data_IF_646549459486
#
_entry.id   IF_646549459486
#
_cell.length_a   1.000
_cell.length_b   1.000
_cell.length_c   1.000
_cell.angle_alpha   90.00
_cell.angle_beta   90.00
_cell.angle_gamma   90.00
#
_symmetry.space_group_name_H-M   'P 1'
#
loop_
_entity.id
_entity.type
_entity.pdbx_description
1 polymer ?
#
# COMPACT_ATOMS: atom_id res chain seq x y z
N UNK A 1 -16.24 -4.42 0.56
CA UNK A 1 -16.28 -3.60 1.23
C UNK A 1 -15.42 -2.40 -0.21
N UNK A 2 -16.33 -1.50 0.49
CA UNK A 2 -16.33 0.05 -0.46
C UNK A 2 -14.72 0.36 0.44
N UNK A 3 -13.91 1.02 -0.65
CA UNK A 3 -12.49 1.53 -0.70
C UNK A 3 -12.51 2.36 1.12
N UNK A 4 -13.50 3.58 1.49
CA UNK A 4 -13.74 4.34 2.25
C UNK A 4 -13.82 3.51 3.34
N UNK A 5 -14.76 2.21 3.71
CA UNK A 5 -15.52 1.79 5.10
C UNK A 5 -13.57 1.33 4.77
N UNK A 6 -12.54 0.49 4.01
CA UNK A 6 -11.40 -0.20 4.85
C UNK A 6 -10.71 0.43 6.07
N UNK A 7 -10.35 1.64 5.81
CA UNK A 7 -9.74 2.79 6.60
C UNK A 7 -10.45 2.70 7.34
N UNK A 8 -11.90 3.42 7.24
CA UNK A 8 -13.25 2.99 8.94
C UNK A 8 -12.93 2.23 9.75
N UNK A 9 -12.91 0.59 9.12
CA UNK A 9 -12.52 -0.17 10.53
C UNK A 9 -11.16 -0.18 10.66
N UNK A 10 -10.60 -0.20 10.20
CA UNK A 10 -9.07 -0.27 11.01
C UNK A 10 -8.91 0.92 12.13
N UNK A 11 -9.36 2.21 11.62
CA UNK A 11 -9.91 3.49 13.04
C UNK A 11 -10.28 2.83 14.17
N UNK A 12 -11.50 2.52 13.48
CA UNK A 12 -12.64 1.65 14.82
C UNK A 12 -12.08 0.31 15.52
N UNK A 13 -11.29 -0.57 14.79
CA UNK A 13 -10.34 -1.44 15.58
C UNK A 13 -9.31 -0.99 16.25
N UNK A 14 -8.73 0.29 16.47
CA UNK A 14 -7.95 1.04 16.70
C UNK A 14 -6.32 0.02 16.32
N UNK A 15 -6.54 0.08 15.02
CA UNK A 15 -5.22 -0.38 14.23
C UNK A 15 -4.41 0.34 14.69
N UNK A 16 -2.99 -0.33 14.44
CA UNK A 16 -1.77 0.45 14.57
C UNK A 16 -0.86 1.05 13.37
N UNK A 17 -1.59 0.08 12.55
CA UNK A 17 -1.20 -0.08 10.78
C UNK A 17 -2.17 -0.39 9.98
N UNK A 18 -2.13 0.22 8.81
CA UNK A 18 -3.18 -0.31 7.67
C UNK A 18 -2.21 -0.58 6.33
N UNK A 19 -2.10 -1.71 6.15
CA UNK A 19 -1.64 -2.09 5.09
C UNK A 19 -2.74 -3.10 3.97
N UNK A 20 -2.93 -2.40 3.04
CA UNK A 20 -3.55 -2.70 1.69
C UNK A 20 -2.28 -3.67 0.46
N UNK A 21 -3.23 -5.06 0.23
CA UNK A 21 -2.02 -5.98 -0.03
C UNK A 21 -2.96 -6.06 -1.61
N UNK A 22 -2.65 -5.98 -2.97
CA UNK A 22 -2.76 -5.84 -4.14
C UNK A 22 -2.13 -6.88 -5.15
N UNK A 23 -2.37 -7.05 -6.65
CA UNK A 23 -1.59 -7.92 -7.44
C UNK A 23 -1.94 -6.53 -8.71
N UNK A 24 -0.90 -6.08 -8.87
CA UNK A 24 -0.91 -4.82 -10.26
C UNK A 24 -1.35 -5.62 -11.61
N UNK A 25 -1.95 -4.59 -12.79
CA UNK A 25 -2.20 -4.77 -14.36
C UNK A 25 -1.77 -3.59 -14.78
N UNK A 26 -0.70 -3.88 -15.63
CA UNK A 26 -0.77 -3.30 -16.79
C UNK A 26 -1.46 -3.43 -17.98
N UNK A 27 -1.68 -2.13 -19.23
CA UNK A 27 -2.07 -2.24 -20.10
C UNK A 27 -1.13 -3.10 -20.96
N UNK A 28 -1.72 -4.14 -21.66
CA UNK A 28 -1.09 -5.33 -22.77
C UNK A 28 0.02 -6.55 -21.61
N UNK A 29 -0.67 -7.30 -22.25
CA UNK A 29 -0.36 -9.07 -21.93
C UNK A 29 0.94 -8.86 -21.86
N UNK A 30 1.69 -9.26 -20.12
CA UNK A 30 3.26 -9.44 -20.33
C UNK A 30 3.62 -8.30 -19.97
N UNK A 31 2.91 -7.07 -20.20
CA UNK A 31 3.82 -5.85 -19.99
C UNK A 31 3.18 -5.42 -18.30
N UNK A 32 4.10 -4.91 -17.64
CA UNK A 32 4.50 -5.06 -16.10
C UNK A 32 5.11 -6.08 -15.59
N UNK A 33 6.22 -5.62 -14.77
CA UNK A 33 6.17 -6.99 -14.01
C UNK A 33 7.07 -6.33 -12.64
N UNK A 34 7.00 -7.31 -11.40
CA UNK A 34 7.77 -6.71 -9.90
C UNK A 34 6.90 -6.42 -8.89
N UNK A 35 7.42 -5.73 -8.08
CA UNK A 35 6.67 -5.45 -6.82
C UNK A 35 7.01 -3.96 -6.38
N UNK A 36 5.87 -3.06 -5.94
CA UNK A 36 6.23 -1.73 -5.41
C UNK A 36 4.76 -1.38 -4.15
N UNK A 37 5.72 -0.54 -3.62
CA UNK A 37 4.91 -0.23 -2.22
C UNK A 37 4.72 0.95 -2.52
N UNK A 38 3.81 1.18 -2.38
CA UNK A 38 3.15 3.12 -1.58
C UNK A 38 2.68 3.44 -0.87
N UNK A 39 2.93 4.95 -0.64
CA UNK A 39 2.89 5.24 0.74
C UNK A 39 1.97 6.31 0.19
N UNK A 40 0.78 7.43 1.24
CA UNK A 40 0.15 8.20 0.72
C UNK A 40 1.04 9.53 0.25
N UNK A 41 0.66 10.08 -0.74
CA UNK A 41 1.57 11.41 -0.89
C UNK A 41 1.01 11.79 -2.71
N UNK A 42 1.09 13.16 -2.76
CA UNK A 42 0.71 14.05 -4.05
C UNK A 42 1.58 13.22 -4.99
N UNK A 43 0.80 12.28 -5.98
CA UNK A 43 1.33 11.83 -6.96
C UNK A 43 2.29 12.00 -7.74
N UNK A 44 3.69 11.60 -7.73
CA UNK A 44 4.70 12.50 -8.44
C UNK A 44 5.29 12.05 -9.91
N UNK A 45 4.71 10.69 -10.13
CA UNK A 45 5.19 10.33 -11.56
C UNK A 45 3.90 10.08 -12.76
N UNK A 46 4.32 9.74 -13.72
CA UNK A 46 2.41 9.07 -14.44
C UNK A 46 2.10 7.40 -13.87
N UNK A 47 3.53 6.88 -14.04
CA UNK A 47 3.11 5.38 -13.80
C UNK A 47 2.34 5.73 -12.24
N UNK A 48 2.99 6.03 -11.21
CA UNK A 48 1.93 6.33 -9.81
C UNK A 48 0.62 6.58 -9.94
N UNK A 49 0.64 7.65 -11.08
CA UNK A 49 -0.67 8.41 -11.54
C UNK A 49 -1.72 7.10 -11.75
N UNK A 50 -1.16 6.57 -13.05
CA UNK A 50 -1.74 5.16 -13.76
C UNK A 50 -2.33 4.48 -13.00
N UNK A 51 -1.41 3.55 -11.85
CA UNK A 51 -1.68 2.75 -11.02
C UNK A 51 -2.97 3.40 -9.74
N UNK A 52 -2.74 4.55 -9.08
CA UNK A 52 -3.74 5.30 -8.73
C UNK A 52 -4.93 4.88 -8.84
N UNK A 53 -5.28 5.48 -10.83
CA UNK A 53 -6.20 6.13 -11.49
C UNK A 53 -6.95 4.47 -11.80
N UNK A 54 -6.65 3.81 -11.64
CA UNK A 54 -6.99 2.13 -11.77
C UNK A 54 -7.67 1.62 -10.38
N UNK A 55 -6.97 1.58 -9.46
CA UNK A 55 -7.01 1.49 -8.17
C UNK A 55 -8.49 2.35 -7.89
N UNK A 56 -8.54 3.81 -7.97
CA UNK A 56 -9.22 4.50 -7.36
C UNK A 56 -10.87 4.26 -8.77
N UNK A 57 -10.50 3.87 -9.53
CA UNK A 57 -11.91 3.40 -10.50
C UNK A 57 -12.88 2.35 -9.61
N UNK A 58 -12.60 1.83 -8.76
CA UNK A 58 -13.08 1.09 -8.11
C UNK A 58 -14.34 1.49 -7.43
N UNK A 59 -14.12 2.91 -7.20
CA UNK A 59 -14.93 3.39 -6.28
C UNK A 59 -16.54 3.63 -7.23
N UNK A 60 -16.47 3.60 -8.52
CA UNK A 60 -17.16 3.50 -9.53
C UNK A 60 -18.00 2.15 -9.48
N UNK A 61 -18.01 1.36 -9.07
CA UNK A 61 -18.64 0.02 -8.90
C UNK A 61 -19.51 0.14 -7.62
N UNK A 62 -18.97 0.75 -6.59
CA UNK A 62 -19.56 0.84 -5.41
C UNK A 62 -21.07 1.05 -5.18
N UNK A 63 -21.75 0.59 -5.03
CA UNK A 63 -23.62 0.70 -4.98
C UNK A 63 -23.64 1.41 -3.46
N UNK A 64 -24.62 2.41 -3.78
CA UNK A 64 -24.90 2.83 -2.02
C UNK A 64 -24.58 4.09 -2.20
N UNK A 65 -24.57 5.47 -2.96
CA UNK A 65 -24.34 6.75 -2.66
C UNK A 65 -23.47 7.28 -1.78
N UNK A 66 -21.91 7.87 -2.04
CA UNK A 66 -21.86 9.62 -2.23
C UNK A 66 -21.04 9.76 -3.41
N UNK A 67 -21.60 10.77 -3.63
CA UNK A 67 -20.77 11.36 -4.86
C UNK A 67 -19.30 11.33 -4.87
N UNK A 68 -18.51 10.94 -5.63
CA UNK A 68 -17.10 10.67 -5.42
C UNK A 68 -16.65 12.25 -4.80
N UNK A 69 -15.90 12.27 -3.69
CA UNK A 69 -15.20 13.59 -3.50
C UNK A 69 -14.68 14.35 -4.71
N UNK A 70 -15.04 15.40 -5.12
CA UNK A 70 -14.21 16.12 -6.40
C UNK A 70 -12.69 16.08 -5.68
N UNK A 71 -11.66 15.79 -7.16
CA UNK A 71 -10.25 15.44 -6.53
C UNK A 71 -9.19 16.54 -5.61
N UNK A 72 -9.81 17.74 -5.95
CA UNK A 72 -9.40 18.97 -5.39
C UNK A 72 -10.05 18.78 -3.99
N UNK A 73 -10.94 19.03 -3.46
CA UNK A 73 -11.63 18.59 -2.42
C UNK A 73 -11.12 17.25 -1.59
N UNK A 74 -10.80 16.07 -2.34
CA UNK A 74 -9.97 14.79 -1.52
C UNK A 74 -8.21 15.60 -1.18
N UNK A 75 -8.17 15.65 -1.98
CA UNK A 75 -6.87 16.45 -1.96
C UNK A 75 -6.43 17.13 -1.01
N UNK A 76 -7.87 18.40 -0.42
CA UNK A 76 -7.46 18.62 0.56
C UNK A 76 -8.08 18.57 1.72
N UNK A 77 -8.68 17.95 1.67
CA UNK A 77 -9.60 16.93 2.97
C UNK A 77 -7.96 15.97 3.21
N UNK A 78 -7.23 15.29 2.65
CA UNK A 78 -6.08 14.13 3.01
C UNK A 78 -5.09 15.59 3.45
N UNK A 79 -4.88 16.40 3.04
CA UNK A 79 -3.81 17.46 3.36
C UNK A 79 -3.96 17.68 4.68
N UNK A 80 -5.69 17.91 5.12
CA UNK A 80 -5.69 18.35 6.12
C UNK A 80 -5.98 17.25 7.03
N UNK A 81 -5.54 16.10 6.84
CA UNK A 81 -5.47 14.77 8.27
C UNK A 81 -4.09 14.08 8.15
N UNK A 82 -3.07 14.59 7.14
CA UNK A 82 -1.85 13.73 6.69
C UNK A 82 -0.90 13.46 7.67
N UNK A 83 -1.39 13.31 8.99
CA UNK A 83 -0.72 12.88 10.21
C UNK A 83 1.17 12.37 10.37
N UNK A 84 0.14 10.83 9.69
CA UNK A 84 1.10 9.55 9.39
C UNK A 84 1.81 9.43 8.37
N UNK A 85 1.91 10.68 7.34
CA UNK A 85 2.73 10.37 6.35
C UNK A 85 4.34 10.02 6.71
N UNK A 86 5.23 10.86 7.42
CA UNK A 86 6.57 10.57 7.46
C UNK A 86 6.64 8.71 7.62
N UNK A 87 6.04 8.17 8.72
CA UNK A 87 5.63 6.89 9.46
C UNK A 87 5.38 5.87 8.28
N UNK A 88 4.42 6.27 7.22
CA UNK A 88 3.72 5.23 6.00
C UNK A 88 5.01 5.62 5.16
N UNK A 89 5.46 6.67 5.05
CA UNK A 89 6.96 6.41 3.88
C UNK A 89 7.87 5.52 4.48
N UNK A 90 8.28 5.41 5.93
CA UNK A 90 9.05 4.37 6.50
C UNK A 90 8.91 3.23 6.52
N UNK A 91 7.33 2.88 6.74
CA UNK A 91 6.39 1.31 6.56
C UNK A 91 6.78 0.99 5.31
N UNK A 92 6.64 1.70 4.13
CA UNK A 92 6.84 1.32 2.66
C UNK A 92 8.06 1.28 2.23
N UNK A 93 9.38 1.79 3.16
CA UNK A 93 10.59 1.74 2.65
C UNK A 93 11.02 0.38 3.48
N UNK A 94 10.45 -0.03 4.36
CA UNK A 94 11.04 -1.24 5.16
C UNK A 94 10.19 -2.82 4.48
N UNK A 95 8.81 -2.26 4.03
CA UNK A 95 7.98 -3.34 3.50
C UNK A 95 8.81 -3.57 2.44
N UNK A 96 9.20 -2.67 1.15
CA UNK A 96 9.76 -2.65 -0.25
C UNK A 96 11.29 -3.65 0.04
N UNK A 97 11.77 -3.46 0.82
CA UNK A 97 13.63 -3.75 1.45
C UNK A 97 13.00 -5.71 1.75
N UNK A 98 11.96 -5.73 2.89
CA UNK A 98 12.21 -7.10 2.79
C UNK A 98 11.50 -7.80 1.90
N UNK A 99 10.44 -7.56 1.39
CA UNK A 99 9.65 -7.74 0.05
C UNK A 99 11.37 -7.96 -0.95
N UNK A 100 12.06 -7.59 -1.45
CA UNK A 100 13.14 -7.37 -2.38
C UNK A 100 14.17 -8.44 -1.70
N UNK A 101 13.85 -8.86 -0.11
CA UNK A 101 14.66 -10.34 0.09
C UNK A 101 14.27 -11.73 -0.06
N UNK A 102 12.68 -11.22 -0.01
CA UNK A 102 11.82 -12.75 -0.62
C UNK A 102 11.75 -13.02 -1.67
N UNK A 103 11.12 -12.27 -2.79
CA UNK A 103 10.53 -12.21 -3.48
C UNK A 103 11.81 -12.63 -5.00
N UNK A 104 12.57 -12.04 -4.65
CA UNK A 104 13.46 -12.06 -6.09
C UNK A 104 12.84 -11.96 -7.38
N UNK A 105 11.70 -10.85 -7.50
CA UNK A 105 11.45 -10.62 -8.80
C UNK A 105 11.51 -9.19 -8.86
N UNK A 106 11.10 -8.20 -10.07
CA UNK A 106 11.90 -6.93 -10.37
C UNK A 106 11.01 -5.96 -9.13
N UNK A 107 12.07 -5.28 -8.59
CA UNK A 107 12.02 -4.29 -7.35
C UNK A 107 11.77 -2.99 -7.78
N UNK A 108 10.66 -2.52 -8.10
CA UNK A 108 10.46 -1.07 -9.03
C UNK A 108 10.17 0.45 -7.80
N UNK A 109 10.86 -0.43 -6.46
CA UNK A 109 10.73 0.79 -5.57
C UNK A 109 9.76 1.16 -4.97
N UNK A 110 9.90 2.23 -4.38
CA UNK A 110 8.66 3.19 -3.34
C UNK A 110 8.38 4.18 -4.23
N UNK A 111 6.93 4.05 -4.02
CA UNK A 111 5.93 5.22 -5.23
C UNK A 111 5.37 5.84 -4.27
N UNK A 112 4.91 7.11 -4.69
CA UNK A 112 3.68 7.76 -4.25
C UNK A 112 2.53 8.19 -4.73
N UNK A 113 1.38 8.13 -4.76
CA UNK A 113 0.54 8.11 -5.06
C UNK A 113 -1.02 9.04 -3.97
N UNK A 114 -2.12 9.29 -4.66
CA UNK A 114 -2.99 9.08 -4.29
C UNK A 114 -4.26 7.79 -4.27
N UNK A 115 -4.05 7.29 -3.20
CA UNK A 115 -4.99 5.91 -3.26
C UNK A 115 -6.29 6.49 -2.74
N UNK A 116 -7.18 5.97 -2.89
CA UNK A 116 -8.42 6.28 -2.08
C UNK A 116 -8.74 5.60 -0.67
N UNK A 117 -7.73 4.03 -0.89
CA UNK A 117 -7.96 2.88 0.34
C UNK A 117 -6.92 3.60 1.50
N UNK A 118 -6.32 4.68 1.20
CA UNK A 118 -5.13 5.19 2.33
C UNK A 118 -5.73 6.08 2.96
N UNK A 119 -6.79 7.33 2.32
CA UNK A 119 -7.29 7.82 2.93
C UNK A 119 -8.05 7.79 4.02
N UNK A 120 -8.25 9.02 5.35
CA UNK A 120 -8.67 8.91 6.25
C UNK A 120 -8.41 7.57 7.05
N UNK A 121 -7.05 7.01 7.14
CA UNK A 121 -6.11 6.18 7.91
C UNK A 121 -5.84 7.39 9.19
N UNK A 122 -6.17 6.53 10.59
CA UNK A 122 -5.49 7.09 11.87
C UNK A 122 -4.46 6.63 12.69
N UNK A 123 -3.67 5.89 11.14
CA UNK A 123 -2.57 5.42 11.30
C UNK A 123 -1.78 5.34 10.22
N UNK A 124 -0.37 4.98 10.25
CA UNK A 124 0.30 4.63 9.25
C UNK A 124 -0.16 3.83 7.88
N UNK A 125 -0.15 4.21 6.89
CA UNK A 125 -0.84 3.53 5.80
C UNK A 125 -0.25 3.63 3.98
N UNK A 126 -0.21 1.73 3.70
CA UNK A 126 0.77 1.74 2.44
C UNK A 126 -0.22 0.84 1.92
N UNK A 127 -0.35 0.98 0.55
CA UNK A 127 -0.22 0.25 -0.84
C UNK A 127 1.20 -0.66 -1.07
N UNK A 128 0.34 -2.13 -1.07
CA UNK A 128 2.10 -3.48 -1.44
C UNK A 128 1.17 -3.92 -2.72
N UNK A 129 1.86 -3.42 -3.73
CA UNK A 129 1.82 -4.40 -5.03
C UNK A 129 2.50 -5.47 -5.12
N UNK A 130 1.82 -7.05 -4.58
CA UNK A 130 3.02 -7.92 -4.63
C UNK A 130 3.48 -8.43 -5.77
N UNK A 131 2.81 -8.17 -6.92
CA UNK A 131 3.36 -8.48 -8.14
C UNK A 131 2.29 -8.41 -9.57
N UNK A 132 2.40 -8.38 -10.53
CA UNK A 132 1.28 -8.17 -12.00
C UNK A 132 0.61 -9.20 -12.39
N UNK A 133 -0.67 -9.08 -11.77
CA UNK A 133 -1.50 -10.32 -12.51
C UNK A 133 -1.96 -10.50 -13.91
N UNK A 134 -1.47 -9.34 -14.22
CA UNK A 134 -1.41 -8.96 -16.27
C UNK A 134 -0.21 -9.75 -16.67
N UNK A 135 0.75 -10.24 -15.77
CA UNK A 135 1.92 -10.86 -16.56
C UNK A 135 1.16 -12.27 -15.93
N UNK A 136 1.89 -13.47 -17.25
CA UNK A 136 1.19 -14.69 -17.12
C UNK A 136 2.22 -15.13 -16.14
N UNK A 137 3.68 -15.12 -16.11
CA UNK A 137 4.50 -15.20 -15.22
C UNK A 137 4.27 -15.11 -13.75
N UNK A 138 4.19 -13.66 -13.45
CA UNK A 138 3.78 -13.40 -11.96
C UNK A 138 2.12 -13.74 -11.88
N UNK A 139 1.39 -14.10 -12.41
CA UNK A 139 0.05 -14.68 -12.27
C UNK A 139 0.66 -16.12 -11.88
N UNK A 140 1.18 -16.46 -12.25
CA UNK A 140 1.74 -18.01 -12.05
C UNK A 140 2.27 -18.32 -10.76
N UNK A 141 3.27 -17.08 -10.58
CA UNK A 141 3.78 -16.88 -8.95
C UNK A 141 2.61 -16.28 -7.63
N UNK A 142 1.46 -15.93 -8.35
CA UNK A 142 0.71 -15.24 -7.43
C UNK A 142 -0.14 -16.71 -7.06
N UNK A 143 -0.40 -17.83 -7.78
CA UNK A 143 -1.19 -18.71 -7.73
C UNK A 143 -0.42 -19.94 -6.42
N UNK A 144 0.55 -19.66 -6.80
CA UNK A 144 2.15 -20.33 -6.01
C UNK A 144 1.83 -19.79 -4.32
N UNK A 145 1.80 -21.36 -3.84
CA UNK A 145 1.30 -20.85 -2.24
C UNK A 145 2.92 -20.84 -1.48
N UNK A 146 3.81 -21.09 -1.98
CA UNK A 146 5.53 -20.70 -1.47
C UNK A 146 5.54 -19.21 -2.19
N UNK A 147 5.06 -18.90 -2.84
CA UNK A 147 4.84 -17.76 -3.40
C UNK A 147 4.90 -16.45 -2.59
N UNK A 148 3.59 -16.71 -2.42
CA UNK A 148 2.17 -16.59 -1.05
C UNK A 148 2.75 -16.00 0.42
N UNK A 149 3.59 -17.04 0.48
CA UNK A 149 4.39 -17.56 1.87
C UNK A 149 5.85 -16.59 1.60
N UNK A 150 6.45 -16.41 0.74
CA UNK A 150 6.95 -15.39 0.72
C UNK A 150 7.01 -14.04 0.81
N UNK A 151 5.85 -13.62 0.22
CA UNK A 151 5.40 -12.55 0.09
C UNK A 151 5.14 -12.18 1.95
N UNK A 152 4.47 -12.76 2.22
CA UNK A 152 3.77 -12.94 3.63
C UNK A 152 4.96 -12.26 4.77
N UNK A 153 5.78 -13.33 4.30
CA UNK A 153 7.31 -13.58 5.24
C UNK A 153 7.82 -12.20 5.11
N UNK A 154 7.63 -11.69 4.04
CA UNK A 154 8.14 -10.10 3.84
C UNK A 154 7.86 -9.24 4.46
N UNK A 155 6.32 -8.94 4.44
CA UNK A 155 5.83 -8.37 5.06
C UNK A 155 5.45 -8.06 6.86
N UNK A 156 5.62 -9.56 6.83
CA UNK A 156 5.71 -9.65 8.54
C UNK A 156 7.01 -9.69 9.00
N UNK A 157 7.93 -9.84 8.32
CA UNK A 157 9.47 -9.41 9.16
C UNK A 157 9.58 -7.60 8.86
N UNK A 158 8.65 -7.21 7.73
CA UNK A 158 8.91 -5.23 7.39
C UNK A 158 7.95 -4.95 8.90
N UNK A 159 7.09 -5.88 9.54
CA UNK A 159 5.84 -5.25 10.36
C UNK A 159 6.78 -5.46 11.92
N UNK A 160 7.48 -6.04 11.72
CA UNK A 160 8.44 -6.90 12.91
C UNK A 160 9.44 -5.52 13.04
N UNK A 161 9.95 -5.03 11.93
CA UNK A 161 11.16 -4.07 11.77
C UNK A 161 10.86 -2.96 12.51
N UNK A 162 9.26 -2.36 12.01
CA UNK A 162 8.74 -1.21 12.15
C UNK A 162 8.44 -1.19 13.51
N UNK A 163 7.58 -2.30 14.04
CA UNK A 163 7.30 -2.52 15.33
C UNK A 163 8.96 -2.03 16.90
N UNK A 164 10.03 -2.83 16.03
CA UNK A 164 10.83 -2.31 17.12
C UNK A 164 11.48 -1.07 16.86
N UNK A 165 11.05 -0.31 15.61
CA UNK A 165 11.80 1.25 15.45
C UNK A 165 11.00 1.83 16.58
N UNK A 166 9.84 1.79 16.33
CA UNK A 166 8.54 2.46 16.82
C UNK A 166 9.12 2.37 18.42
N UNK A 167 9.07 1.41 19.17
CA UNK A 167 9.16 1.29 20.68
C UNK A 167 10.88 1.62 20.90
N UNK A 168 11.39 1.82 19.93
CA UNK A 168 12.49 2.50 20.55
C UNK A 168 12.41 4.02 20.34
N UNK A 169 12.08 4.36 19.86
CA UNK A 169 11.88 5.74 19.68
C UNK A 169 10.92 6.57 20.60
N UNK A 170 10.12 5.44 20.92
CA UNK A 170 8.98 5.71 22.02
C UNK A 170 9.57 5.44 23.46
N UNK A 171 11.25 4.69 23.74
CA UNK A 171 11.95 4.70 24.71
C UNK A 171 11.31 3.38 25.89
N UNK A 172 10.68 2.15 24.95
CA UNK A 172 10.27 1.21 25.08
C UNK A 172 11.25 0.38 25.59
N UNK A 173 12.12 -0.25 24.51
CA UNK A 173 12.83 -1.04 24.82
C UNK A 173 14.44 -0.39 24.85
N UNK A 174 15.28 -1.13 25.48
CA UNK A 174 16.84 -0.56 26.26
C UNK A 174 17.25 -0.62 24.49
N UNK A 175 18.37 0.56 24.69
CA UNK A 175 19.11 -0.05 23.72
C UNK A 175 20.00 -1.10 24.38
N UNK A 176 20.43 -2.33 23.94
CA UNK A 176 20.72 -3.62 24.31
C UNK A 176 22.33 -3.71 22.72
#
# INVERSE_FOLDING_TARGET
>A
VPLRERTAMANNEGAHLFISIHANAALGRGRGEGFETYHHSLALTPDARAVAKRENAAIKLEKGREEPMDQAEFILWDMAHSTYMQESSDLAIMVQEELSKKLKIKNRKVGQAHFYVLSGADMPSILVEVAFISNPREENMLRNPDFQKRAAEGLYNAVALYKRRYERSMGLVGAD
#
